data_IF_702989198841
#
_entry.id   IF_702989198841
#
_cell.length_a   1.000
_cell.length_b   1.000
_cell.length_c   1.000
_cell.angle_alpha   90.00
_cell.angle_beta   90.00
_cell.angle_gamma   90.00
#
_symmetry.space_group_name_H-M   'P 1'
#
loop_
_entity.id
_entity.type
_entity.pdbx_description
1 polymer ?
#
# COMPACT_ATOMS: atom_id res chain seq x y z
N UNK A 1 -16.25 5.37 7.84
CA UNK A 1 -14.97 4.97 7.36
C UNK A 1 -15.33 5.05 6.55
N UNK A 2 -14.30 5.79 5.45
CA UNK A 2 -13.62 6.09 4.43
C UNK A 2 -12.60 4.97 4.59
N UNK A 3 -12.62 4.00 3.54
CA UNK A 3 -11.79 3.11 3.29
C UNK A 3 -10.17 3.18 2.41
N UNK A 4 -9.13 3.61 3.17
CA UNK A 4 -8.52 4.22 2.55
C UNK A 4 -7.93 2.55 1.10
N UNK A 5 -7.46 3.43 -0.19
CA UNK A 5 -7.08 2.38 -0.73
C UNK A 5 -5.53 2.41 -0.79
N UNK A 6 -5.04 1.59 -0.33
CA UNK A 6 -3.67 1.18 -0.60
C UNK A 6 -3.23 0.67 -1.90
N UNK A 7 -4.15 0.42 -2.59
CA UNK A 7 -3.89 0.12 -4.25
C UNK A 7 -3.56 1.39 -4.82
N UNK A 8 -3.75 2.61 -4.63
CA UNK A 8 -3.72 3.94 -4.76
C UNK A 8 -2.30 4.76 -4.28
N UNK A 9 -1.83 4.01 -3.40
CA UNK A 9 -0.83 5.09 -2.92
C UNK A 9 -1.13 6.48 -1.23
N UNK A 10 -2.44 5.47 -1.48
CA UNK A 10 -2.93 6.65 -0.13
C UNK A 10 -3.16 5.97 1.20
N UNK A 11 -3.00 6.73 2.02
CA UNK A 11 -3.46 6.52 3.66
C UNK A 11 -4.61 7.13 4.28
N UNK A 12 -4.95 7.26 5.18
CA UNK A 12 -5.59 7.72 6.38
C UNK A 12 -5.11 8.19 8.06
N UNK A 13 -4.44 9.14 8.08
CA UNK A 13 -4.02 9.28 9.24
C UNK A 13 -4.88 10.16 10.07
N UNK A 14 -4.37 10.50 11.72
CA UNK A 14 -5.09 11.06 12.52
C UNK A 14 -4.22 12.54 13.15
N UNK A 15 -4.92 13.63 12.80
CA UNK A 15 -3.86 15.06 12.81
C UNK A 15 -4.42 15.72 13.47
N UNK A 16 -4.48 16.41 14.37
CA UNK A 16 -5.26 17.29 15.44
C UNK A 16 -6.50 16.68 16.08
N UNK A 17 -6.61 15.32 15.87
CA UNK A 17 -7.69 14.53 15.93
C UNK A 17 -9.05 14.22 15.16
N UNK A 18 -8.72 14.67 13.57
CA UNK A 18 -9.27 14.43 12.95
C UNK A 18 -8.56 13.40 11.93
N UNK A 19 -9.17 12.89 11.31
CA UNK A 19 -8.95 11.63 9.82
C UNK A 19 -8.47 12.72 8.80
N UNK A 20 -7.55 12.76 8.52
CA UNK A 20 -6.82 13.43 6.80
C UNK A 20 -6.66 12.31 6.01
N UNK A 21 -6.85 12.57 4.62
CA UNK A 21 -6.54 11.80 3.79
C UNK A 21 -5.12 12.23 3.06
N UNK A 22 -3.80 11.25 2.97
CA UNK A 22 -2.83 11.43 2.92
C UNK A 22 -2.66 10.62 1.31
N UNK A 23 -2.04 11.45 0.03
CA UNK A 23 -1.94 10.52 -0.82
C UNK A 23 -0.66 11.44 -1.73
N UNK A 24 0.56 10.27 -2.28
CA UNK A 24 1.39 11.17 -2.86
C UNK A 24 1.54 11.25 -4.44
N UNK A 25 0.50 12.15 -5.12
CA UNK A 25 0.45 11.69 -6.27
C UNK A 25 1.25 12.84 -7.15
N UNK A 26 1.46 12.41 -8.62
CA UNK A 26 2.84 12.75 -9.34
C UNK A 26 2.73 14.14 -8.98
N UNK A 27 2.43 15.22 -9.14
CA UNK A 27 2.06 16.58 -8.59
C UNK A 27 2.67 16.52 -7.29
N UNK A 28 2.52 16.13 -6.50
CA UNK A 28 2.87 15.89 -4.90
C UNK A 28 4.60 15.48 -5.22
N UNK A 29 4.70 14.41 -5.37
CA UNK A 29 6.16 13.98 -6.26
C UNK A 29 7.08 14.64 -6.54
N UNK A 30 6.78 15.30 -7.78
CA UNK A 30 7.47 16.68 -8.18
C UNK A 30 7.53 17.89 -7.25
N UNK A 31 7.01 18.38 -6.91
CA UNK A 31 7.00 19.33 -5.51
C UNK A 31 8.18 18.66 -4.29
N UNK A 32 8.21 17.34 -4.05
CA UNK A 32 9.29 16.51 -3.53
C UNK A 32 10.07 16.62 -3.88
N UNK A 33 10.43 16.17 -5.08
CA UNK A 33 11.44 16.17 -6.15
C UNK A 33 12.00 17.66 -5.83
N UNK A 34 11.50 18.47 -6.39
CA UNK A 34 12.31 19.71 -6.11
C UNK A 34 12.71 20.59 -4.98
N UNK A 35 11.66 20.24 -3.65
CA UNK A 35 11.86 20.61 -1.96
C UNK A 35 13.20 19.82 -1.75
N UNK A 36 13.62 18.44 -1.76
CA UNK A 36 14.65 17.77 -1.97
C UNK A 36 16.14 18.03 -2.48
N UNK A 37 16.02 18.47 -4.34
CA UNK A 37 16.89 19.00 -4.66
C UNK A 37 17.39 18.05 -5.09
N UNK A 38 16.77 16.55 -5.80
CA UNK A 38 16.74 15.60 -6.41
C UNK A 38 16.31 15.30 -8.05
N UNK A 39 17.16 14.72 -9.40
CA UNK A 39 16.56 14.99 -10.51
C UNK A 39 15.85 13.28 -10.57
N UNK A 40 15.14 12.90 -10.03
CA UNK A 40 14.39 12.12 -10.04
C UNK A 40 14.02 11.14 -8.68
N UNK A 41 12.74 10.48 -8.93
CA UNK A 41 11.79 10.00 -7.76
C UNK A 41 12.89 8.45 -7.35
N UNK A 42 13.90 7.89 -8.11
CA UNK A 42 14.67 7.02 -7.40
C UNK A 42 16.20 7.19 -6.68
N UNK A 43 16.31 8.38 -6.33
CA UNK A 43 17.21 9.55 -5.67
C UNK A 43 16.41 9.89 -4.66
N UNK A 44 15.07 10.28 -4.57
CA UNK A 44 14.66 10.72 -3.76
C UNK A 44 13.87 9.44 -2.63
N UNK A 45 13.55 8.41 -3.43
CA UNK A 45 13.26 6.91 -2.69
C UNK A 45 14.79 6.49 -1.93
N UNK A 46 16.08 6.79 -2.63
CA UNK A 46 16.80 6.27 -1.71
C UNK A 46 17.08 7.24 -0.88
N UNK A 47 17.15 8.39 -0.77
CA UNK A 47 17.06 9.41 0.24
C UNK A 47 15.99 9.12 1.27
N UNK A 48 15.31 8.91 1.27
CA UNK A 48 13.73 8.66 2.33
C UNK A 48 14.52 6.89 2.96
N UNK A 49 15.04 6.48 1.95
CA UNK A 49 15.49 4.99 2.48
C UNK A 49 16.72 4.97 3.63
N UNK A 50 17.42 5.88 3.60
CA UNK A 50 18.99 5.99 4.20
C UNK A 50 18.19 6.45 5.63
N UNK A 51 16.87 6.81 6.15
CA UNK A 51 16.70 7.37 7.45
C UNK A 51 17.25 8.20 8.33
N UNK A 52 17.60 9.45 6.97
CA UNK A 52 18.48 10.67 7.66
C UNK A 52 17.24 11.66 7.47
N UNK A 53 16.08 11.13 7.92
CA UNK A 53 15.23 12.56 7.90
C UNK A 53 15.48 13.66 9.02
N UNK A 54 15.00 14.58 8.68
CA UNK A 54 15.17 15.43 9.94
C UNK A 54 13.76 15.97 9.94
N UNK A 55 13.03 16.68 10.88
CA UNK A 55 11.86 17.52 11.41
C UNK A 55 10.93 18.22 9.89
N UNK A 56 12.16 19.06 9.45
CA UNK A 56 12.03 19.45 8.06
C UNK A 56 11.15 18.66 7.12
N UNK A 57 11.76 17.94 6.57
CA UNK A 57 11.61 16.64 6.03
C UNK A 57 10.23 16.04 6.16
N UNK A 58 10.45 15.79 7.17
CA UNK A 58 8.75 15.08 7.59
C UNK A 58 7.75 16.19 7.60
N UNK A 59 7.81 17.67 7.54
CA UNK A 59 6.62 18.39 7.48
C UNK A 59 6.17 18.39 5.96
N UNK A 60 7.37 18.54 4.60
CA UNK A 60 7.72 18.45 3.59
C UNK A 60 7.57 17.46 3.44
N UNK A 61 7.68 16.36 3.59
CA UNK A 61 6.50 14.84 2.78
C UNK A 61 5.16 15.14 3.61
N UNK A 62 4.25 15.59 4.44
CA UNK A 62 3.36 15.51 5.19
C UNK A 62 2.26 16.15 4.42
N UNK A 63 3.21 17.56 4.47
CA UNK A 63 2.33 18.44 3.63
C UNK A 63 1.84 18.01 1.93
N UNK A 64 2.87 17.78 1.39
CA UNK A 64 3.08 17.23 0.01
C UNK A 64 2.29 15.98 0.13
N UNK A 65 1.60 15.25 1.08
CA UNK A 65 0.31 14.11 0.91
C UNK A 65 -0.48 14.48 1.34
N UNK A 66 -1.02 15.85 2.14
CA UNK A 66 -2.28 16.42 2.52
C UNK A 66 -2.47 16.98 0.98
N UNK A 67 -2.05 17.75 0.58
CA UNK A 67 -2.20 18.13 -0.59
C UNK A 67 -2.65 17.25 -1.26
N UNK A 68 -2.12 16.40 -1.69
CA UNK A 68 -2.11 15.34 -2.73
C UNK A 68 -3.48 14.34 -2.45
N UNK A 69 -3.41 13.95 -1.14
CA UNK A 69 -5.44 13.63 -0.53
C UNK A 69 -6.31 14.74 -0.72
N UNK A 70 -5.88 15.57 -1.18
CA UNK A 70 -7.13 16.94 -1.49
C UNK A 70 -7.27 18.03 -0.28
N UNK A 71 -6.22 18.26 0.78
CA UNK A 71 -6.26 18.51 1.55
C UNK A 71 -5.08 20.23 0.64
N UNK A 72 -5.56 21.03 -0.23
CA UNK A 72 -4.91 22.03 -0.55
C UNK A 72 -3.97 23.23 0.08
N UNK A 73 -4.67 23.65 1.05
CA UNK A 73 -3.96 24.59 2.11
C UNK A 73 -2.94 24.01 2.77
N UNK A 74 -2.63 22.87 2.98
CA UNK A 74 -1.81 22.42 4.10
C UNK A 74 -0.40 22.14 3.57
N UNK A 75 0.24 23.33 3.78
CA UNK A 75 1.73 23.60 3.71
C UNK A 75 2.24 23.35 4.92
N UNK A 76 4.26 23.65 4.96
CA UNK A 76 4.67 23.31 5.95
C UNK A 76 4.29 23.81 7.32
N UNK A 77 3.59 24.86 7.17
CA UNK A 77 3.59 26.16 8.21
C UNK A 77 2.74 25.64 9.16
N UNK A 78 1.31 25.10 7.82
CA UNK A 78 -0.07 24.39 8.99
C UNK A 78 0.48 23.12 9.39
N UNK A 79 0.92 22.14 8.99
CA UNK A 79 1.76 21.22 9.49
C UNK A 79 3.02 21.21 10.57
N UNK A 80 3.58 22.26 10.34
CA UNK A 80 3.95 22.30 11.77
C UNK A 80 2.99 23.10 13.21
N UNK A 81 2.51 23.76 12.49
CA UNK A 81 1.04 23.38 14.41
C UNK A 81 0.09 22.60 14.51
N UNK A 82 0.23 21.61 13.45
CA UNK A 82 -0.63 20.17 13.43
C UNK A 82 -0.05 19.17 14.71
N UNK A 83 -0.75 18.31 15.77
CA UNK A 83 -0.91 17.30 16.74
C UNK A 83 -0.94 15.91 16.17
N UNK A 84 0.22 15.21 16.19
CA UNK A 84 -0.10 13.75 16.00
C UNK A 84 -0.35 13.03 17.43
N UNK A 85 -0.72 12.11 17.71
CA UNK A 85 -0.75 10.73 18.35
C UNK A 85 0.53 10.14 18.52
N UNK A 86 1.24 10.18 19.70
CA UNK A 86 2.41 10.25 19.82
C UNK A 86 3.31 10.73 19.33
N UNK A 87 3.53 12.12 19.23
CA UNK A 87 3.82 12.63 19.02
C UNK A 87 5.21 12.77 17.75
N UNK A 88 6.02 12.51 17.98
CA UNK A 88 7.37 12.54 16.35
C UNK A 88 6.96 10.77 15.76
N UNK A 89 7.10 10.23 16.69
CA UNK A 89 6.47 9.08 16.65
C UNK A 89 5.61 8.43 15.78
N UNK A 90 4.60 9.44 15.76
CA UNK A 90 3.29 9.35 15.05
C UNK A 90 3.47 9.65 13.43
N UNK A 91 4.14 10.91 13.89
CA UNK A 91 4.49 11.55 12.50
C UNK A 91 5.75 10.56 11.41
N UNK A 92 6.41 10.18 12.21
CA UNK A 92 7.47 8.38 11.75
C UNK A 92 6.30 8.16 10.87
N UNK A 93 5.53 7.09 11.80
CA UNK A 93 4.86 6.15 11.06
C UNK A 93 3.58 6.81 9.65
N UNK A 94 3.40 7.79 9.95
CA UNK A 94 2.36 8.39 9.09
C UNK A 94 3.56 8.15 7.91
N UNK A 95 4.41 8.89 7.87
CA UNK A 95 5.41 9.39 6.33
C UNK A 95 6.15 7.69 6.39
N UNK A 96 6.43 6.73 7.00
CA UNK A 96 6.32 5.21 6.66
C UNK A 96 5.52 4.75 6.01
N UNK A 97 4.29 4.71 6.53
CA UNK A 97 3.30 4.59 5.76
C UNK A 97 3.33 5.10 4.49
N UNK A 98 2.79 6.04 4.27
CA UNK A 98 3.02 7.25 3.28
C UNK A 98 3.85 6.51 1.92
N UNK A 99 5.36 6.52 2.21
CA UNK A 99 6.30 5.92 1.46
C UNK A 99 6.15 4.84 1.18
N UNK A 100 5.24 3.77 1.97
CA UNK A 100 5.27 2.30 1.84
C UNK A 100 4.46 2.07 0.52
N UNK A 101 3.19 3.36 0.93
CA UNK A 101 1.66 2.67 -0.15
C UNK A 101 2.23 3.38 -1.05
N UNK A 102 2.98 4.23 -1.21
CA UNK A 102 3.29 5.16 -3.10
C UNK A 102 4.53 3.92 -3.74
N UNK A 103 5.80 3.41 -3.02
CA UNK A 103 6.94 3.07 -3.17
C UNK A 103 7.01 1.74 -2.89
N UNK A 104 6.31 0.83 -1.93
CA UNK A 104 6.27 -0.60 -1.23
C UNK A 104 5.49 -1.57 -2.26
N UNK A 105 5.44 -1.26 -3.58
CA UNK A 105 4.33 -2.42 -4.11
C UNK A 105 5.81 -3.27 -5.11
N UNK A 106 6.35 -3.74 -4.38
CA UNK A 106 7.23 -5.08 -5.27
C UNK A 106 6.13 -5.84 -5.41
N UNK A 107 5.44 -6.20 -6.20
CA UNK A 107 4.82 -7.74 -7.18
C UNK A 107 3.82 -8.64 -6.35
N UNK A 108 2.56 -8.21 -6.19
CA UNK A 108 1.55 -9.13 -6.22
C UNK A 108 2.27 -9.79 -7.81
N UNK A 109 2.75 -10.06 -8.17
CA UNK A 109 2.99 -11.77 -9.56
C UNK A 109 1.67 -12.12 -8.65
N UNK A 110 0.52 -12.72 -9.17
CA UNK A 110 -0.49 -13.55 -9.00
C UNK A 110 -0.05 -14.83 -9.36
N UNK A 111 0.01 -15.70 -8.41
CA UNK A 111 0.55 -17.14 -8.54
C UNK A 111 -1.21 -17.18 -8.28
N UNK A 112 -1.59 -16.76 -9.11
CA UNK A 112 -3.40 -17.27 -9.62
C UNK A 112 -3.32 -18.78 -10.00
N UNK A 113 -2.95 -19.66 -8.99
CA UNK A 113 -3.05 -21.20 -9.19
C UNK A 113 -4.06 -21.85 -10.79
N UNK A 114 -3.12 -21.48 -11.90
CA UNK A 114 -3.64 -21.87 -12.88
C UNK A 114 -4.37 -23.33 -12.34
N UNK A 115 -5.64 -23.26 -12.10
CA UNK A 115 -6.66 -24.78 -11.78
C UNK A 115 -7.37 -24.54 -13.50
N UNK A 116 -6.54 -24.94 -14.34
CA UNK A 116 -7.23 -25.11 -15.49
C UNK A 116 -7.07 -26.56 -15.41
N UNK A 117 -8.72 -26.82 -15.15
CA UNK A 117 -9.34 -28.30 -15.30
C UNK A 117 -9.79 -28.20 -16.95
N UNK A 118 -9.14 -28.56 -17.41
CA UNK A 118 -9.16 -29.39 -18.84
C UNK A 118 -10.09 -30.01 -18.99
N UNK A 119 -11.56 -30.06 -18.89
CA UNK A 119 -12.45 -31.30 -19.16
C UNK A 119 -12.29 -31.25 -20.46
N UNK A 120 -11.73 -32.30 -21.04
CA UNK A 120 -11.15 -32.28 -22.35
C UNK A 120 -12.13 -33.51 -23.07
N UNK A 121 -12.43 -33.56 -24.12
CA UNK A 121 -13.69 -33.93 -24.55
C UNK A 121 -13.81 -35.88 -24.80
N UNK A 122 -13.38 -36.40 -23.84
CA UNK A 122 -13.12 -38.16 -23.81
C UNK A 122 -13.47 -38.62 -22.59
N UNK A 123 -14.66 -39.19 -22.18
CA UNK A 123 -15.25 -40.56 -23.00
C UNK A 123 -14.52 -41.56 -21.95
N UNK A 124 -15.32 -41.53 -20.84
CA UNK A 124 -15.24 -43.58 -20.41
C UNK A 124 -16.78 -43.75 -19.28
N UNK A 125 -17.11 -44.56 -19.85
CA UNK A 125 -19.03 -44.86 -19.44
C UNK A 125 -18.49 -45.72 -17.89
N UNK A 126 -18.83 -45.03 -16.84
CA UNK A 126 -18.98 -45.88 -15.83
C UNK A 126 -19.85 -46.99 -15.80
N UNK A 127 -19.06 -48.23 -15.88
CA UNK A 127 -19.70 -49.64 -15.24
C UNK A 127 -18.48 -50.91 -15.48
N UNK A 128 -18.60 -51.83 -14.88
CA UNK A 128 -19.15 -52.30 -13.96
C UNK A 128 -17.55 -52.96 -12.85
N UNK A 129 -18.31 -53.38 -11.51
CA UNK A 129 -17.93 -54.71 -10.78
C UNK A 129 -19.24 -55.61 -10.21
N UNK A 130 -20.15 -56.35 -9.77
CA UNK A 130 -20.37 -56.91 -8.81
C UNK A 130 -19.25 -57.88 -8.18
N UNK A 131 -20.23 -57.42 -7.01
CA UNK A 131 -19.11 -57.91 -5.36
C UNK A 131 -20.04 -60.02 -5.69
N UNK A 132 -18.97 -60.31 -5.57
CA UNK A 132 -18.82 -61.62 -5.00
C UNK A 132 -19.33 -62.23 -3.89
N UNK A 133 -20.08 -62.75 -3.24
CA UNK A 133 -20.05 -63.23 -1.95
C UNK A 133 -20.51 -64.55 -2.05
N UNK A 134 -19.46 -65.71 -1.57
CA UNK A 134 -19.39 -67.13 -1.35
C UNK A 134 -19.59 -67.36 0.12
N UNK A 135 -20.24 -67.70 1.21
CA UNK A 135 -20.10 -68.02 2.44
C UNK A 135 -20.18 -69.92 2.00
N UNK A 136 -19.10 -70.44 2.78
CA UNK A 136 -18.31 -71.56 2.61
C UNK A 136 -19.76 -72.41 3.75
N UNK A 137 -19.71 -73.64 2.53
CA UNK A 137 -19.96 -75.39 3.01
C UNK A 137 -19.72 -76.34 3.34
N UNK A 138 -19.72 -76.93 4.68
CA UNK A 138 -20.73 -77.89 4.68
C UNK A 138 -21.38 -77.49 6.67
#
# INVERSE_FOLDING_TARGET
MVAANEQRGEIVAILDGESRRLCLTLGSLAELETAFGVDGLSELAARLSEGRLSASDFMTIIAAGLRGGGDSDADEEAVAAMRCENGIAGFARIVVRLLMATFGHETQTQSRAEGHDETGPFGEASAPHPTITIPGKP
#
